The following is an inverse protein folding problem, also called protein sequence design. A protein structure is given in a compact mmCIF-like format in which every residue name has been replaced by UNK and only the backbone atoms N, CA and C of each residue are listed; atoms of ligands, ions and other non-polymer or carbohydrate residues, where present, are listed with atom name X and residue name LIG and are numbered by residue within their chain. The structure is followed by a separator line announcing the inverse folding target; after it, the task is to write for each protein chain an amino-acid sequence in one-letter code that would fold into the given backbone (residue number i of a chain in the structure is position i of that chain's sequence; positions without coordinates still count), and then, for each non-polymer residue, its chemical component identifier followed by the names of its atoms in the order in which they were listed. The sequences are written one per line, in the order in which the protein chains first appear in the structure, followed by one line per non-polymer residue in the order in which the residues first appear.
data_IF_089432531258
#
_entry.id   IF_089432531258
#
_cell.length_a   1.000
_cell.length_b   1.000
_cell.length_c   1.000
_cell.angle_alpha   90.00
_cell.angle_beta   90.00
_cell.angle_gamma   90.00
#
_symmetry.space_group_name_H-M   'P 1'
#
loop_
_entity.id
_entity.type
_entity.pdbx_description
1 polymer ?
#
# COMPACT_ATOMS: atom_id res chain seq x y z
N UNK A 1 65.22 -27.10 -24.97
CA UNK A 1 63.54 -27.48 -25.34
C UNK A 1 62.87 -28.19 -24.59
N UNK A 2 61.69 -28.09 -24.41
CA UNK A 2 60.63 -28.44 -23.17
C UNK A 2 60.68 -28.87 -21.77
N UNK A 3 59.56 -27.59 -21.88
CA UNK A 3 58.31 -28.06 -20.24
C UNK A 3 57.98 -27.09 -20.07
N UNK A 4 56.80 -27.45 -19.80
CA UNK A 4 55.43 -26.05 -19.44
C UNK A 4 55.19 -26.12 -17.71
N UNK A 5 54.75 -25.42 -17.30
CA UNK A 5 53.94 -25.59 -15.91
C UNK A 5 53.99 -24.10 -15.63
N UNK A 6 52.81 -23.30 -14.78
CA UNK A 6 51.60 -23.48 -15.11
C UNK A 6 50.89 -22.47 -14.62
N UNK A 7 49.62 -22.23 -15.17
CA UNK A 7 48.93 -21.04 -14.29
C UNK A 7 47.84 -21.26 -12.73
N UNK A 8 48.52 -20.08 -11.81
CA UNK A 8 47.05 -19.42 -11.22
C UNK A 8 46.72 -18.78 -10.75
N UNK A 9 45.28 -18.66 -10.97
CA UNK A 9 44.56 -17.22 -11.00
C UNK A 9 43.94 -17.51 -9.53
N UNK A 10 43.74 -16.54 -9.17
CA UNK A 10 43.03 -16.18 -7.78
C UNK A 10 42.06 -15.14 -8.10
N UNK A 11 41.10 -15.80 -8.53
CA UNK A 11 39.61 -15.21 -8.65
C UNK A 11 38.81 -15.36 -7.40
N UNK A 12 39.08 -14.46 -6.61
CA UNK A 12 38.42 -13.78 -5.22
C UNK A 12 36.96 -13.57 -5.81
N UNK A 13 35.98 -14.43 -5.94
CA UNK A 13 34.53 -14.50 -5.85
C UNK A 13 33.93 -13.64 -4.54
N UNK A 14 33.78 -12.52 -4.72
CA UNK A 14 32.83 -12.05 -3.82
C UNK A 14 31.29 -12.48 -3.81
N UNK A 15 30.94 -12.91 -2.84
CA UNK A 15 29.52 -13.45 -2.64
C UNK A 15 28.31 -11.87 -1.98
N UNK A 16 27.86 -12.00 -3.35
CA UNK A 16 27.15 -10.39 -2.51
C UNK A 16 25.78 -11.34 -2.07
N UNK A 17 26.13 -11.51 -0.95
CA UNK A 17 24.24 -12.07 -0.69
C UNK A 17 23.32 -11.13 -0.11
N UNK A 18 22.71 -11.12 -1.56
CA UNK A 18 21.66 -10.78 -2.28
C UNK A 18 20.21 -11.44 -1.03
N UNK A 19 20.25 -10.29 -0.03
CA UNK A 19 18.97 -10.33 0.80
C UNK A 19 18.11 -9.93 0.09
N UNK A 20 17.62 -10.99 -0.22
CA UNK A 20 16.03 -11.05 -0.69
C UNK A 20 15.27 -10.74 -0.25
N UNK A 21 14.62 -9.55 -0.12
CA UNK A 21 13.64 -8.91 0.95
C UNK A 21 12.77 -9.31 0.76
N UNK A 22 11.99 -9.97 1.76
CA UNK A 22 10.62 -10.97 1.51
C UNK A 22 9.63 -10.22 0.94
N UNK A 23 8.99 -10.15 -0.12
CA UNK A 23 7.40 -9.22 0.01
C UNK A 23 6.75 -9.13 1.26
N UNK A 24 6.16 -8.35 1.87
CA UNK A 24 5.63 -8.23 2.62
C UNK A 24 4.50 -8.32 2.37
N UNK A 25 3.79 -9.72 2.13
CA UNK A 25 2.52 -9.85 1.99
C UNK A 25 1.97 -8.57 2.61
N UNK A 26 1.15 -7.51 1.94
CA UNK A 26 0.68 -6.75 2.86
C UNK A 26 -0.78 -7.31 3.16
N UNK A 27 -1.17 -7.46 4.64
CA UNK A 27 -1.49 -8.08 5.05
C UNK A 27 -3.42 -7.75 4.66
N UNK A 28 -4.00 -8.73 4.73
CA UNK A 28 -5.48 -8.39 3.85
C UNK A 28 -6.26 -7.61 4.77
N UNK A 29 -5.97 -6.47 5.92
CA UNK A 29 -6.49 -6.29 6.48
C UNK A 29 -7.05 -4.76 5.32
N UNK A 30 -7.85 -4.00 5.41
CA UNK A 30 -8.45 -3.23 4.56
C UNK A 30 -8.08 -3.28 3.47
N UNK A 31 -8.12 -4.67 3.03
CA UNK A 31 -8.34 -5.22 1.33
C UNK A 31 -7.22 -4.65 0.64
N UNK A 32 -6.49 -4.28 1.55
CA UNK A 32 -5.06 -3.78 0.97
C UNK A 32 -4.17 -4.33 0.02
N UNK A 33 -3.82 -4.17 -1.30
CA UNK A 33 -2.70 -5.05 -2.02
C UNK A 33 -1.15 -5.23 -1.52
N UNK A 34 -1.15 -3.79 -2.14
CA UNK A 34 0.19 -3.54 -1.52
C UNK A 34 -0.01 -1.91 -1.44
N UNK A 35 1.17 -0.99 -0.87
CA UNK A 35 1.42 0.04 -0.56
C UNK A 35 2.93 0.24 -1.32
N UNK A 36 2.89 1.24 -2.10
CA UNK A 36 4.53 1.98 -2.66
C UNK A 36 4.84 2.54 -2.54
N UNK A 37 5.52 3.21 -2.35
CA UNK A 37 6.18 4.26 -1.61
C UNK A 37 6.54 5.52 -3.11
N UNK A 38 6.14 7.07 -2.96
CA UNK A 38 6.42 7.86 -4.51
C UNK A 38 7.40 8.87 -3.97
N UNK A 39 7.71 9.55 -4.64
CA UNK A 39 8.36 11.12 -3.94
C UNK A 39 8.03 11.93 -2.98
N UNK A 40 6.21 12.27 -3.37
CA UNK A 40 5.60 12.88 -2.14
C UNK A 40 5.01 11.89 -1.05
N UNK A 41 4.84 10.71 -0.81
CA UNK A 41 3.86 9.89 -0.17
C UNK A 41 4.07 8.48 -0.51
N UNK A 42 2.60 7.49 -0.67
CA UNK A 42 2.17 6.56 -1.33
C UNK A 42 1.16 6.20 -2.05
N UNK A 43 1.27 5.53 -3.18
CA UNK A 43 0.73 4.64 -3.82
C UNK A 43 0.07 3.64 -3.14
N UNK A 44 -2.01 3.79 -2.70
CA UNK A 44 -2.70 2.34 -2.20
C UNK A 44 -3.49 1.51 -3.31
N UNK A 45 -3.07 0.11 -3.44
CA UNK A 45 -3.62 -0.75 -4.00
C UNK A 45 -4.79 -1.49 -3.52
N UNK A 46 -5.78 -1.32 -4.30
CA UNK A 46 -7.10 -2.56 -3.10
C UNK A 46 -6.73 -3.84 -3.92
N UNK A 47 -7.27 -4.95 -3.52
CA UNK A 47 -7.42 -6.27 -3.70
C UNK A 47 -8.66 -6.20 -5.09
N UNK A 48 -9.23 -5.82 -4.00
CA UNK A 48 -10.84 -5.60 -5.50
C UNK A 48 -11.39 -4.22 -5.65
N UNK A 49 -12.19 -4.01 -6.73
CA UNK A 49 -12.61 -2.61 -6.90
C UNK A 49 -13.04 -1.99 -5.71
N UNK A 50 -13.61 -0.71 -5.64
CA UNK A 50 -13.93 -0.38 -4.33
C UNK A 50 -14.13 1.35 -4.39
N UNK A 51 -15.10 2.06 -3.63
CA UNK A 51 -15.40 3.40 -3.32
C UNK A 51 -13.94 3.28 -2.20
N UNK A 52 -13.29 4.80 -2.86
CA UNK A 52 -12.60 5.12 -1.47
C UNK A 52 -12.58 6.97 -1.15
N UNK A 53 -13.13 7.14 0.07
CA UNK A 53 -13.44 8.29 0.68
C UNK A 53 -11.87 8.69 0.84
N UNK A 54 -11.17 10.09 0.08
CA UNK A 54 -9.77 10.78 0.33
C UNK A 54 -10.25 11.85 1.31
N UNK A 55 -9.74 11.93 2.50
CA UNK A 55 -9.75 13.00 3.11
C UNK A 55 -8.35 14.14 3.28
N UNK A 56 -8.36 15.34 2.86
CA UNK A 56 -7.19 15.19 3.39
C UNK A 56 -7.44 16.92 3.59
N UNK A 57 -6.58 17.48 4.78
CA UNK A 57 -6.45 19.03 6.02
C UNK A 57 -6.81 19.79 5.05
N UNK A 58 -7.92 20.69 4.73
CA UNK A 58 -8.16 21.72 4.63
C UNK A 58 -8.71 21.89 2.50
N UNK A 59 -8.88 20.62 2.87
CA UNK A 59 -9.44 20.36 1.39
C UNK A 59 -10.85 19.53 1.42
N UNK A 60 -12.10 19.62 -0.05
CA UNK A 60 -13.20 19.26 0.07
C UNK A 60 -12.62 17.96 0.07
N UNK A 61 -13.70 16.69 0.63
CA UNK A 61 -13.73 15.32 0.29
C UNK A 61 -14.17 14.71 -1.05
N UNK A 62 -13.07 14.10 -1.25
CA UNK A 62 -13.28 13.62 -2.90
C UNK A 62 -13.70 12.18 -2.46
N UNK A 63 -14.22 11.23 -3.28
CA UNK A 63 -14.19 10.09 -3.38
C UNK A 63 -13.93 9.91 -4.99
N UNK A 64 -13.03 8.51 -5.26
CA UNK A 64 -12.73 7.87 -5.74
C UNK A 64 -13.31 6.21 -6.45
N UNK A 65 -13.21 5.75 -7.14
CA UNK A 65 -13.63 4.38 -7.57
C UNK A 65 -12.56 3.76 -8.02
N UNK A 66 -11.63 3.12 -7.20
CA UNK A 66 -10.61 2.40 -7.28
C UNK A 66 -10.39 1.34 -7.44
N UNK A 67 -9.96 0.46 -8.63
CA UNK A 67 -10.22 -0.29 -9.69
C UNK A 67 -8.67 -0.91 -10.09
N UNK A 68 -7.97 -1.60 -9.88
CA UNK A 68 -6.62 -1.66 -10.09
C UNK A 68 -6.52 -2.14 -11.79
N UNK A 69 -7.58 -3.53 -12.01
CA UNK A 69 -7.81 -4.24 -13.06
C UNK A 69 -8.48 -3.06 -14.39
N UNK A 70 -9.59 -1.95 -13.82
CA UNK A 70 -9.90 -1.66 -14.94
C UNK A 70 -8.87 -0.37 -15.34
N UNK A 71 -9.31 0.11 -16.42
CA UNK A 71 -8.99 1.71 -17.17
C UNK A 71 -9.13 2.86 -16.47
N UNK A 72 -7.86 3.82 -16.22
CA UNK A 72 -8.26 4.72 -15.78
C UNK A 72 -9.60 6.11 -16.40
N UNK A 73 -10.40 6.30 -15.51
CA UNK A 73 -11.65 7.40 -16.13
C UNK A 73 -11.87 8.60 -15.42
N UNK A 74 -12.10 9.71 -15.86
CA UNK A 74 -12.46 10.63 -15.11
C UNK A 74 -13.61 11.05 -14.74
N UNK A 75 -14.08 11.85 -13.88
CA UNK A 75 -15.06 12.07 -12.90
C UNK A 75 -16.27 12.28 -14.42
N UNK A 76 -17.48 11.86 -14.32
CA UNK A 76 -18.30 12.37 -15.13
C UNK A 76 -19.91 12.56 -14.41
N UNK A 77 -20.34 13.71 -14.23
CA UNK A 77 -21.37 14.39 -13.54
C UNK A 77 -21.48 13.36 -12.34
N UNK A 78 -22.41 12.66 -11.73
CA UNK A 78 -22.63 12.05 -10.48
C UNK A 78 -21.31 11.09 -10.26
N UNK A 79 -20.62 10.65 -11.55
CA UNK A 79 -20.09 9.44 -10.61
C UNK A 79 -18.64 9.93 -11.05
N UNK A 80 -17.59 9.37 -9.53
CA UNK A 80 -16.61 9.34 -9.11
C UNK A 80 -15.59 9.08 -10.21
N UNK A 81 -14.30 9.84 -10.64
CA UNK A 81 -13.21 9.17 -11.33
C UNK A 81 -12.57 7.49 -10.82
N UNK A 82 -12.43 7.11 -11.92
CA UNK A 82 -12.23 5.80 -12.06
C UNK A 82 -10.77 5.70 -11.96
N UNK A 83 -9.86 5.36 -11.02
CA UNK A 83 -8.48 5.29 -10.88
C UNK A 83 -7.86 3.73 -9.99
N UNK A 84 -6.25 3.64 -10.57
CA UNK A 84 -5.99 2.15 -10.38
C UNK A 84 -5.41 1.90 -8.91
N UNK A 85 -5.05 3.33 -8.37
CA UNK A 85 -4.68 3.02 -7.02
C UNK A 85 -5.19 4.79 -7.00
N UNK A 86 -4.80 4.73 -4.98
CA UNK A 86 -4.89 6.36 -4.21
C UNK A 86 -3.75 6.78 -4.72
N UNK A 87 -3.61 8.32 -4.01
CA UNK A 87 -2.13 8.75 -3.59
C UNK A 87 -2.74 9.34 -2.53
N UNK A 88 -1.42 9.56 -1.42
CA UNK A 88 -1.77 10.56 -0.17
C UNK A 88 -0.30 10.76 -0.07
N UNK A 89 -0.16 12.09 0.54
CA UNK A 89 0.50 12.40 1.74
C UNK A 89 1.05 12.72 3.20
N UNK A 90 1.94 12.29 4.02
CA UNK A 90 1.56 12.13 5.44
C UNK A 90 0.85 13.44 5.67
N UNK A 91 -0.46 12.57 6.63
CA UNK A 91 -1.91 13.89 7.27
C UNK A 91 -2.86 13.05 6.37
N UNK A 92 -3.12 12.66 5.03
CA UNK A 92 -3.93 12.67 4.51
C UNK A 92 -4.54 11.11 4.87
N UNK A 93 -6.10 10.99 5.16
CA UNK A 93 -6.96 9.92 5.37
C UNK A 93 -7.52 9.53 4.21
N UNK A 94 -7.56 7.65 4.34
CA UNK A 94 -8.67 7.13 3.35
C UNK A 94 -9.49 6.77 4.15
N UNK A 95 -10.90 6.35 3.76
CA UNK A 95 -11.51 5.30 4.66
C UNK A 95 -12.38 4.99 3.46
N UNK A 96 -12.38 3.41 3.91
CA UNK A 96 -12.83 2.44 2.86
C UNK A 96 -14.01 1.70 3.67
N UNK A 97 -14.73 1.67 3.52
CA UNK A 97 -16.49 1.13 3.80
C UNK A 97 -16.89 -0.62 2.78
N UNK A 98 -16.67 -1.45 3.46
CA UNK A 98 -17.71 -2.45 3.14
C UNK A 98 -19.67 -2.47 3.29
N UNK A 99 -19.90 -1.91 4.59
CA UNK A 99 -20.79 -2.16 5.26
C UNK A 99 -21.02 -0.86 6.26
N UNK A 100 -21.78 -0.75 6.66
CA UNK A 100 -21.98 0.30 7.88
C UNK A 100 -21.54 -0.31 9.27
N UNK A 101 -21.20 -1.81 9.15
CA UNK A 101 -20.63 -2.04 10.33
C UNK A 101 -19.46 -2.70 9.93
N UNK A 102 -18.83 -2.42 8.80
CA UNK A 102 -17.60 -3.22 7.96
C UNK A 102 -16.50 -1.90 7.91
N UNK A 103 -15.75 -1.17 8.03
CA UNK A 103 -14.97 -0.12 7.66
C UNK A 103 -13.39 -0.35 7.67
N UNK A 104 -12.87 0.79 7.43
CA UNK A 104 -11.19 0.77 7.58
C UNK A 104 -11.06 2.50 6.91
N UNK A 105 -10.01 2.53 8.10
CA UNK A 105 -9.58 3.85 8.23
C UNK A 105 -8.02 4.10 8.08
N UNK A 106 -7.36 4.10 7.01
CA UNK A 106 -6.07 4.27 6.50
C UNK A 106 -5.30 6.11 6.68
N UNK A 107 -4.31 5.69 7.48
CA UNK A 107 -3.71 7.32 7.51
C UNK A 107 -2.13 6.97 7.41
N UNK A 108 -1.85 8.00 6.17
CA UNK A 108 -0.73 7.94 5.63
C UNK A 108 0.33 8.61 6.83
N UNK A 109 1.86 7.91 7.15
CA UNK A 109 2.02 8.46 8.20
C UNK A 109 3.43 7.76 8.17
N UNK A 110 4.25 7.97 9.15
CA UNK A 110 5.85 7.71 9.22
C UNK A 110 5.35 6.90 10.71
N UNK A 111 6.23 5.87 10.68
CA UNK A 111 6.50 4.47 11.81
C UNK A 111 7.89 5.02 11.78
N UNK A 112 8.68 5.78 12.45
CA UNK A 112 10.57 6.04 12.63
C UNK A 112 10.94 6.29 10.98
N UNK A 113 11.84 6.17 10.11
CA UNK A 113 12.29 6.58 8.93
C UNK A 113 10.88 5.72 7.90
N UNK A 114 10.13 4.80 8.17
CA UNK A 114 9.41 4.37 6.82
C UNK A 114 8.26 5.11 7.02
N UNK A 115 7.92 5.27 5.83
CA UNK A 115 6.81 5.86 5.35
C UNK A 115 5.32 4.57 4.62
N UNK A 116 4.55 4.64 5.49
CA UNK A 116 3.39 3.96 5.04
C UNK A 116 2.06 4.61 5.63
N UNK A 117 1.06 3.52 5.44
CA UNK A 117 -0.27 3.54 6.23
C UNK A 117 -0.64 3.10 7.60
N UNK A 118 -0.66 3.59 8.70
CA UNK A 118 -1.88 3.00 9.72
C UNK A 118 -2.97 2.70 9.23
N UNK A 119 -3.37 1.09 9.13
CA UNK A 119 -5.00 0.47 8.53
C UNK A 119 -5.31 0.07 9.70
N UNK A 120 -6.52 0.64 10.36
CA UNK A 120 -7.61 0.60 11.30
C UNK A 120 -8.96 -0.03 10.75
N UNK A 121 -9.02 -1.30 10.87
CA UNK A 121 -9.80 -2.22 10.36
C UNK A 121 -11.31 -2.18 11.79
N UNK A 122 -12.34 -1.81 11.60
CA UNK A 122 -13.30 -1.60 12.48
C UNK A 122 -14.60 -2.54 11.94
N UNK A 123 -14.86 -3.93 13.00
CA UNK A 123 -15.91 -4.45 12.45
C UNK A 123 -16.94 -4.48 13.75
N UNK A 124 -18.30 -4.01 13.50
CA UNK A 124 -19.52 -3.65 14.68
C UNK A 124 -20.42 -4.50 14.24
N UNK A 125 -21.02 -5.55 14.67
CA UNK A 125 -22.44 -5.86 14.44
C UNK A 125 -22.71 -6.35 15.77
N UNK A 126 -24.25 -6.33 15.43
CA UNK A 126 -25.27 -6.18 16.37
C UNK A 126 -25.25 -7.21 17.47
N UNK A 127 -25.43 -6.76 18.91
CA UNK A 127 -25.39 -8.06 19.60
C UNK A 127 -24.30 -8.06 20.10
N UNK A 128 -22.77 -7.61 19.39
CA UNK A 128 -21.84 -8.24 20.39
C UNK A 128 -20.68 -7.25 20.17
N UNK A 129 -19.56 -6.80 21.17
CA UNK A 129 -18.49 -5.59 21.18
C UNK A 129 -17.87 -5.39 19.92
N UNK A 130 -17.94 -4.36 19.63
CA UNK A 130 -17.13 -4.07 18.47
C UNK A 130 -15.54 -4.65 18.25
N UNK A 131 -14.64 -5.12 17.56
CA UNK A 131 -14.10 -5.44 17.17
C UNK A 131 -13.16 -4.51 16.58
N UNK A 132 -11.59 -3.83 17.06
CA UNK A 132 -10.31 -2.94 15.61
C UNK A 132 -9.37 -3.57 16.00
N UNK A 133 -8.93 -3.42 14.45
CA UNK A 133 -7.25 -4.14 14.55
C UNK A 133 -6.81 -3.07 13.75
N UNK A 134 -5.76 -2.59 14.05
CA UNK A 134 -4.69 -1.37 14.13
C UNK A 134 -3.63 -2.15 13.38
N UNK A 135 -2.76 -1.69 12.51
CA UNK A 135 -1.34 -2.41 11.67
C UNK A 135 -0.58 -1.30 10.74
N UNK A 136 0.50 -0.78 10.95
CA UNK A 136 1.38 -0.14 10.06
C UNK A 136 2.05 -1.08 8.77
N UNK A 137 1.76 -0.68 8.07
CA UNK A 137 1.75 -1.07 6.35
C UNK A 137 2.90 -0.37 5.98
N UNK A 138 3.99 -0.31 6.37
CA UNK A 138 4.96 0.24 5.16
C UNK A 138 4.99 0.15 3.85
N UNK A 139 5.59 1.39 3.15
CA UNK A 139 5.67 1.54 1.83
C UNK A 139 6.32 0.77 0.98
N UNK A 140 6.73 0.17 0.18
CA UNK A 140 7.71 -0.94 -0.54
C UNK A 140 7.87 0.46 -1.90
#
# INVERSE_FOLDING_TARGET
MTKSLTLFARAAAAIAAIAMASPSTASAICWIERVERTKAGVKVFFGDRRPVWIIRPGQRLTIVDVDQAGSAEPASGNRPARVRWVEGVPGDLFRVQNSHHDSCRLTVARQGDKLGLWAEAQLSLPGTPSHETAKFIAAQ
#
